data_IF_591800547776
#
_entry.id   IF_591800547776
#
_cell.length_a   1.000
_cell.length_b   1.000
_cell.length_c   1.000
_cell.angle_alpha   90.00
_cell.angle_beta   90.00
_cell.angle_gamma   90.00
#
_symmetry.space_group_name_H-M   'P 1'
#
loop_
_entity.id
_entity.type
_entity.pdbx_description
1 polymer ?
#
# COMPACT_ATOMS: atom_id res chain seq x y z
N UNK A 1 -49.69 -39.54 27.01
CA UNK A 1 -48.77 -40.01 26.25
C UNK A 1 -47.15 -40.15 26.82
N UNK A 2 -47.43 -41.63 27.09
CA UNK A 2 -46.12 -42.15 28.10
C UNK A 2 -44.82 -42.15 27.01
N UNK A 3 -43.98 -41.53 26.71
CA UNK A 3 -42.56 -41.44 25.38
C UNK A 3 -41.89 -42.55 26.78
N UNK A 4 -41.84 -44.28 26.27
CA UNK A 4 -41.03 -45.04 26.20
C UNK A 4 -39.54 -44.44 26.32
N UNK A 5 -38.87 -45.02 27.29
CA UNK A 5 -37.33 -44.65 27.68
C UNK A 5 -36.82 -45.06 26.96
N UNK A 6 -37.03 -46.13 25.72
CA UNK A 6 -35.48 -46.17 24.45
C UNK A 6 -36.10 -45.37 23.48
N UNK A 7 -37.12 -44.51 23.24
CA UNK A 7 -37.27 -43.39 22.18
C UNK A 7 -36.89 -41.78 22.64
N UNK A 8 -36.60 -41.79 23.63
CA UNK A 8 -35.59 -40.92 24.15
C UNK A 8 -34.50 -40.56 23.82
N UNK A 9 -34.02 -42.04 24.16
CA UNK A 9 -32.52 -42.99 23.77
C UNK A 9 -32.30 -42.61 22.30
N UNK A 10 -33.19 -43.48 21.60
CA UNK A 10 -32.63 -43.01 19.84
C UNK A 10 -33.09 -41.12 19.71
N UNK A 11 -33.50 -40.56 20.14
CA UNK A 11 -33.65 -39.08 20.09
C UNK A 11 -32.32 -38.06 20.40
N UNK A 12 -32.01 -38.58 21.20
CA UNK A 12 -30.57 -38.07 21.80
C UNK A 12 -29.44 -38.58 21.03
N UNK A 13 -29.49 -39.76 20.77
CA UNK A 13 -28.46 -40.23 19.66
C UNK A 13 -28.39 -39.52 18.51
N UNK A 14 -30.10 -39.46 17.69
CA UNK A 14 -29.92 -38.08 16.59
C UNK A 14 -29.53 -36.70 16.65
N UNK A 15 -29.91 -36.00 18.42
CA UNK A 15 -29.67 -34.92 18.40
C UNK A 15 -28.23 -34.72 18.63
N UNK A 16 -27.50 -35.18 19.44
CA UNK A 16 -26.40 -34.97 19.71
C UNK A 16 -25.15 -34.77 18.94
N UNK A 17 -24.97 -35.57 17.73
CA UNK A 17 -24.61 -35.15 16.43
C UNK A 17 -24.64 -33.99 16.00
N UNK A 18 -26.08 -33.68 15.53
CA UNK A 18 -26.63 -32.58 15.19
C UNK A 18 -25.92 -31.29 15.38
N UNK A 19 -25.63 -31.26 17.00
CA UNK A 19 -24.66 -30.12 17.73
C UNK A 19 -23.11 -30.09 16.99
N UNK A 20 -22.58 -31.12 16.97
CA UNK A 20 -21.48 -31.02 16.45
C UNK A 20 -21.17 -31.04 14.78
N UNK A 21 -21.94 -30.52 14.17
CA UNK A 21 -21.93 -30.06 12.75
C UNK A 21 -21.96 -28.41 12.47
N UNK A 22 -22.40 -27.43 13.80
CA UNK A 22 -22.64 -26.52 14.02
C UNK A 22 -21.28 -25.37 14.05
N UNK A 23 -20.40 -25.01 12.97
CA UNK A 23 -19.36 -24.53 12.58
C UNK A 23 -19.74 -22.79 12.93
N UNK A 24 -18.50 -22.59 13.89
CA UNK A 24 -18.70 -20.83 14.18
C UNK A 24 -17.90 -20.62 12.89
N UNK A 25 -18.33 -20.07 12.21
CA UNK A 25 -17.44 -19.47 10.51
C UNK A 25 -16.58 -18.61 11.33
N UNK A 26 -16.79 -17.56 11.89
CA UNK A 26 -16.20 -16.51 12.46
C UNK A 26 -15.47 -16.11 13.62
N UNK A 27 -15.48 -16.93 14.04
CA UNK A 27 -14.55 -17.12 15.36
C UNK A 27 -13.16 -17.19 15.16
N UNK A 28 -12.65 -17.43 13.49
CA UNK A 28 -11.21 -18.09 12.93
C UNK A 28 -10.96 -16.18 12.13
N UNK A 29 -12.05 -15.27 11.76
CA UNK A 29 -11.68 -13.99 11.15
C UNK A 29 -12.34 -13.04 11.84
N UNK A 30 -12.65 -12.74 12.76
CA UNK A 30 -12.81 -11.75 13.21
C UNK A 30 -12.83 -10.13 12.88
N UNK A 31 -13.45 -9.57 12.23
CA UNK A 31 -13.56 -8.08 11.45
C UNK A 31 -12.58 -7.45 12.40
N UNK A 32 -11.59 -6.90 11.81
CA UNK A 32 -10.74 -5.79 12.40
C UNK A 32 -11.00 -4.26 12.26
N UNK A 33 -11.43 -3.15 13.52
CA UNK A 33 -11.52 -2.42 13.23
C UNK A 33 -10.61 -1.23 12.70
N UNK A 34 -8.84 -1.41 12.55
CA UNK A 34 -8.32 -0.75 12.21
C UNK A 34 -7.73 -1.48 10.68
N UNK A 35 -7.89 -2.43 10.15
CA UNK A 35 -7.66 -3.14 8.68
C UNK A 35 -8.58 -3.18 7.94
N UNK A 36 -8.78 -2.12 6.97
CA UNK A 36 -10.09 -2.23 6.07
C UNK A 36 -9.20 -3.73 5.49
N UNK A 37 -10.01 -4.64 4.94
CA UNK A 37 -9.82 -6.23 3.93
C UNK A 37 -10.02 -5.79 2.44
N UNK A 38 -8.73 -6.09 1.89
CA UNK A 38 -8.39 -6.33 0.52
C UNK A 38 -10.26 -6.15 -0.50
N UNK A 39 -10.55 -6.38 0.06
CA UNK A 39 -11.90 -7.01 -0.57
C UNK A 39 -13.32 -5.53 -0.44
N UNK A 40 -12.30 -4.74 0.65
CA UNK A 40 -13.68 -3.92 0.97
C UNK A 40 -12.67 -2.13 0.62
N UNK A 41 -11.88 -2.47 0.07
CA UNK A 41 -11.48 -1.40 -0.52
C UNK A 41 -11.48 -0.93 -1.80
N UNK A 42 -11.74 0.43 -2.71
CA UNK A 42 -12.10 0.53 -3.74
C UNK A 42 -13.20 0.20 -4.27
N UNK A 43 -14.42 0.56 -3.46
CA UNK A 43 -15.96 0.38 -3.44
C UNK A 43 -16.27 1.72 -3.79
N UNK A 44 -15.82 3.14 -3.59
CA UNK A 44 -16.35 4.58 -4.15
C UNK A 44 -15.16 4.71 -4.52
N UNK A 45 -15.57 6.58 -5.45
CA UNK A 45 -14.56 7.14 -5.80
C UNK A 45 -13.15 7.78 -4.83
N UNK A 46 -13.75 8.04 -3.71
CA UNK A 46 -13.12 8.68 -2.48
C UNK A 46 -12.04 7.67 -2.19
N UNK A 47 -12.31 6.38 -2.28
CA UNK A 47 -11.59 5.44 -2.25
C UNK A 47 -10.10 5.68 -2.62
N UNK A 48 -10.14 5.45 -4.28
CA UNK A 48 -9.39 5.59 -5.10
C UNK A 48 -8.78 7.15 -5.44
N UNK A 49 -9.13 8.31 -4.63
CA UNK A 49 -8.89 9.56 -4.63
C UNK A 49 -7.87 9.38 -3.23
N UNK A 50 -8.78 8.76 -1.93
CA UNK A 50 -7.43 8.48 -0.84
C UNK A 50 -6.11 7.80 -0.90
N UNK A 51 -6.13 6.63 -1.77
CA UNK A 51 -5.30 6.30 -2.46
C UNK A 51 -3.88 6.90 -2.65
N UNK A 52 -4.31 7.49 -4.17
CA UNK A 52 -3.48 8.73 -4.75
C UNK A 52 -3.05 9.67 -3.56
N UNK A 53 -3.48 10.09 -3.01
CA UNK A 53 -3.24 11.38 -1.94
C UNK A 53 -1.87 10.38 -1.18
N UNK A 54 -2.22 9.28 -0.92
CA UNK A 54 -1.30 8.62 0.19
C UNK A 54 -0.06 8.14 -0.79
N UNK A 55 -0.11 7.93 -2.08
CA UNK A 55 0.96 7.84 -3.22
C UNK A 55 1.66 9.41 -2.99
N UNK A 56 0.93 10.78 -2.96
CA UNK A 56 1.63 12.22 -3.08
C UNK A 56 2.28 12.50 -1.40
N UNK A 57 1.70 11.71 -0.52
CA UNK A 57 2.18 12.15 1.19
C UNK A 57 3.56 10.98 0.82
N UNK A 58 3.53 10.07 0.30
CA UNK A 58 4.88 8.90 0.20
C UNK A 58 6.32 9.80 -0.72
N UNK A 59 5.55 10.46 -1.64
CA UNK A 59 6.58 11.70 -2.58
C UNK A 59 7.11 12.35 -1.63
N UNK A 60 6.09 13.17 -0.89
CA UNK A 60 6.54 14.21 -0.47
C UNK A 60 7.63 13.86 0.96
N UNK A 61 8.18 12.54 1.00
CA UNK A 61 8.96 11.90 2.70
C UNK A 61 10.37 12.24 1.50
N UNK A 62 9.85 11.57 0.05
CA UNK A 62 11.50 11.46 -0.73
C UNK A 62 12.16 13.16 -0.85
N UNK A 63 11.32 14.11 -0.46
CA UNK A 63 11.59 15.75 -0.76
C UNK A 63 13.25 15.95 -0.02
N UNK A 64 13.53 15.55 1.22
CA UNK A 64 14.93 15.67 1.94
C UNK A 64 15.64 14.91 1.23
N UNK A 65 15.50 13.67 0.51
CA UNK A 65 16.48 12.68 0.80
C UNK A 65 16.85 12.94 -0.69
N UNK A 66 15.85 13.49 -2.15
CA UNK A 66 16.38 14.32 -3.02
C UNK A 66 17.78 15.69 -2.68
N UNK A 67 16.98 16.34 -2.09
CA UNK A 67 17.44 17.98 -1.35
C UNK A 67 19.22 17.25 -1.14
N UNK A 68 19.52 16.39 -0.03
CA UNK A 68 20.38 16.15 0.67
C UNK A 68 21.69 15.62 -0.41
N UNK A 69 21.34 14.50 -1.51
CA UNK A 69 21.87 14.53 -2.16
C UNK A 69 21.84 14.87 -3.74
N UNK A 70 21.28 16.05 -3.78
CA UNK A 70 21.36 16.78 -4.81
C UNK A 70 22.18 17.95 -4.79
N UNK A 71 22.42 18.59 -3.59
CA UNK A 71 22.59 20.19 -3.12
C UNK A 71 23.85 19.81 -2.33
N UNK A 72 24.01 18.64 -1.63
CA UNK A 72 25.07 18.34 -0.15
C UNK A 72 26.42 18.02 -1.42
N UNK A 73 26.17 17.43 -2.27
CA UNK A 73 27.32 17.02 -3.55
C UNK A 73 27.78 18.24 -4.56
N UNK A 74 27.34 18.98 -4.48
CA UNK A 74 27.46 20.64 -4.82
C UNK A 74 28.16 21.64 -4.33
N UNK A 75 28.42 22.50 -4.42
CA UNK A 75 28.62 23.95 -4.03
C UNK A 75 28.26 25.18 -3.29
N UNK A 76 27.08 24.43 -3.41
CA UNK A 76 26.15 25.55 -3.04
C UNK A 76 25.70 25.27 -1.77
N UNK A 77 26.00 24.48 -0.99
CA UNK A 77 25.23 23.75 0.35
C UNK A 77 26.43 23.08 0.84
N UNK A 78 26.75 23.20 2.41
CA UNK A 78 27.76 23.18 3.15
C UNK A 78 27.02 22.29 4.84
N UNK A 79 28.25 21.44 4.78
CA UNK A 79 27.16 20.85 6.40
C UNK A 79 27.58 21.56 7.65
N UNK A 80 26.96 21.91 8.81
CA UNK A 80 27.32 22.80 10.25
C UNK A 80 27.84 21.92 10.59
N UNK A 81 28.06 22.08 11.94
CA UNK A 81 28.85 21.23 13.19
C UNK A 81 27.78 20.36 13.90
N UNK A 82 26.65 20.53 13.56
CA UNK A 82 25.45 19.71 14.27
C UNK A 82 25.10 18.52 12.90
N UNK A 83 25.24 18.75 11.79
CA UNK A 83 25.07 17.79 10.56
C UNK A 83 25.34 16.12 10.94
N UNK A 84 24.45 15.46 10.62
CA UNK A 84 24.35 14.36 11.16
C UNK A 84 25.40 13.55 10.61
N UNK A 85 25.67 12.30 10.83
CA UNK A 85 26.79 11.39 10.39
C UNK A 85 26.20 10.92 8.77
N UNK A 86 25.23 10.93 8.72
CA UNK A 86 25.06 10.24 6.97
C UNK A 86 25.46 11.57 6.15
N UNK A 87 24.65 12.78 6.78
CA UNK A 87 25.28 14.05 5.54
C UNK A 87 26.16 14.43 5.78
N UNK A 88 27.53 14.28 6.62
CA UNK A 88 28.72 14.12 6.39
C UNK A 88 29.50 13.30 5.60
N UNK A 89 29.04 11.81 5.41
CA UNK A 89 29.58 11.07 4.46
C UNK A 89 29.24 11.59 3.37
N UNK A 90 27.93 11.67 3.02
CA UNK A 90 27.74 12.25 1.50
C UNK A 90 28.38 13.67 0.97
N UNK A 91 28.32 14.31 2.08
CA UNK A 91 29.51 15.52 1.85
C UNK A 91 30.82 15.38 1.34
N UNK A 92 31.68 13.95 2.39
CA UNK A 92 32.60 13.84 1.60
C UNK A 92 32.73 12.85 0.38
N UNK A 93 31.43 12.31 -0.08
CA UNK A 93 32.00 12.00 -1.73
C UNK A 93 31.93 9.99 -0.93
N UNK A 94 31.95 9.69 0.51
CA UNK A 94 32.05 8.43 0.87
C UNK A 94 30.39 8.01 1.54
N UNK A 95 29.53 7.46 1.09
CA UNK A 95 28.71 6.89 1.62
C UNK A 95 28.56 5.31 2.15
N UNK A 96 28.54 5.14 3.09
CA UNK A 96 28.38 3.98 4.08
C UNK A 96 27.28 3.41 2.78
N UNK A 97 26.84 1.91 3.24
CA UNK A 97 25.75 1.14 2.58
C UNK A 97 24.46 1.42 3.36
N UNK A 98 24.80 1.57 4.50
CA UNK A 98 24.29 1.78 5.55
C UNK A 98 23.25 3.08 5.71
N UNK A 99 23.90 4.22 5.12
CA UNK A 99 23.74 5.33 4.71
C UNK A 99 21.67 5.99 4.43
N UNK A 100 21.29 6.45 5.52
CA UNK A 100 19.79 6.53 4.98
C UNK A 100 19.79 7.60 3.84
N UNK A 101 20.22 8.15 3.37
CA UNK A 101 19.90 8.91 2.15
C UNK A 101 20.64 8.56 0.54
N UNK A 102 21.28 6.81 0.86
CA UNK A 102 21.41 6.36 -0.34
C UNK A 102 20.88 5.26 -0.82
N UNK A 103 19.48 4.87 0.05
CA UNK A 103 19.01 4.03 0.31
C UNK A 103 17.53 4.03 -1.01
N UNK A 104 17.51 3.25 -1.57
CA UNK A 104 16.68 3.13 -2.76
C UNK A 104 14.83 2.39 -2.12
N UNK A 105 14.94 2.20 -0.93
CA UNK A 105 13.87 1.23 -0.53
C UNK A 105 12.70 2.52 -0.58
N UNK A 106 13.17 3.83 -0.13
CA UNK A 106 11.57 4.69 -0.07
C UNK A 106 11.40 4.35 -1.79
N UNK A 107 12.04 4.89 -2.50
CA UNK A 107 11.46 5.40 -4.39
C UNK A 107 10.85 3.90 -4.64
N UNK A 108 11.60 2.44 -3.71
CA UNK A 108 10.56 1.18 -4.60
C UNK A 108 9.43 1.14 -3.81
N UNK A 109 9.17 1.53 -2.76
CA UNK A 109 7.94 1.67 -1.87
C UNK A 109 7.17 2.51 -2.75
N UNK A 110 7.31 3.91 -3.35
CA UNK A 110 6.52 4.57 -3.96
C UNK A 110 5.78 3.95 -5.38
N UNK A 111 6.92 3.50 -6.00
CA UNK A 111 6.77 2.64 -7.09
C UNK A 111 5.85 1.27 -6.69
N UNK A 112 6.02 0.61 -6.03
CA UNK A 112 4.89 -0.69 -5.74
C UNK A 112 3.73 -0.42 -5.50
N UNK A 113 3.25 0.62 -4.73
CA UNK A 113 2.26 1.76 -4.47
C UNK A 113 1.53 2.23 -5.99
N UNK A 114 2.69 2.68 -6.72
CA UNK A 114 1.82 3.44 -8.05
C UNK A 114 1.69 2.18 -8.68
N UNK A 115 2.23 0.88 -8.66
CA UNK A 115 2.00 -0.13 -9.94
C UNK A 115 0.42 -0.74 -9.03
N UNK A 116 0.93 -0.82 -7.99
CA UNK A 116 -0.88 -1.46 -7.37
C UNK A 116 -2.05 -0.47 -7.50
N UNK A 117 -2.35 0.54 -7.53
CA UNK A 117 -3.00 1.66 -7.94
C UNK A 117 -3.52 1.39 -9.77
N UNK A 118 -2.12 1.66 -10.11
CA UNK A 118 -2.65 1.55 -11.55
C UNK A 118 -2.99 -0.07 -12.13
N UNK A 119 -2.99 -1.00 -11.57
CA UNK A 119 -3.44 -2.53 -11.47
C UNK A 119 -5.04 -2.56 -11.27
N UNK A 120 -5.33 -1.59 -10.44
CA UNK A 120 -6.25 -2.13 -9.66
C UNK A 120 -7.81 -1.05 -10.94
N UNK A 121 -6.98 0.22 -11.27
CA UNK A 121 -7.74 1.32 -12.32
C UNK A 121 -8.03 0.00 -13.31
N UNK A 122 -6.87 -0.38 -13.92
CA UNK A 122 -7.00 -1.54 -15.09
C UNK A 122 -8.19 -2.31 -15.39
N UNK A 123 -8.23 -3.19 -14.01
CA UNK A 123 -9.00 -3.84 -13.33
C UNK A 123 -10.64 -3.10 -13.17
N UNK A 124 -10.69 -2.45 -12.34
CA UNK A 124 -11.95 -1.66 -12.44
C UNK A 124 -12.54 -0.74 -13.48
N UNK A 125 -11.83 -0.26 -13.89
CA UNK A 125 -12.07 0.86 -15.21
C UNK A 125 -11.09 0.23 -16.01
N UNK A 126 -11.22 -0.41 -17.00
CA UNK A 126 -10.74 -0.98 -18.05
C UNK A 126 -10.87 0.31 -18.98
N UNK A 127 -11.90 1.20 -18.84
CA UNK A 127 -12.18 2.35 -20.05
C UNK A 127 -10.76 3.37 -19.82
N UNK A 128 -9.85 3.22 -19.16
CA UNK A 128 -8.66 3.98 -18.35
C UNK A 128 -7.51 3.70 -19.78
N UNK A 129 -7.44 2.55 -20.16
CA UNK A 129 -6.76 2.21 -21.12
C UNK A 129 -7.38 1.86 -22.73
N UNK A 130 -8.79 2.58 -23.16
CA UNK A 130 -9.27 2.21 -24.41
C UNK A 130 -9.22 3.79 -24.81
N UNK A 131 -8.54 4.33 -25.79
CA UNK A 131 -8.61 5.55 -26.00
C UNK A 131 -9.70 6.03 -26.96
N UNK A 132 -10.45 4.85 -27.14
CA UNK A 132 -11.62 5.48 -27.37
C UNK A 132 -12.80 5.95 -26.55
N UNK A 133 -12.58 5.52 -25.72
CA UNK A 133 -12.98 6.00 -24.57
C UNK A 133 -13.38 7.36 -23.86
N UNK A 134 -14.61 7.72 -23.73
CA UNK A 134 -14.38 9.22 -22.74
C UNK A 134 -13.45 9.44 -21.53
N UNK A 135 -12.92 10.83 -21.75
CA UNK A 135 -12.00 10.56 -20.50
C UNK A 135 -13.06 11.05 -19.09
N UNK A 136 -12.48 10.22 -17.98
CA UNK A 136 -13.25 10.23 -16.85
C UNK A 136 -12.30 10.85 -15.98
N UNK A 137 -12.58 10.71 -14.66
CA UNK A 137 -11.58 11.03 -13.35
C UNK A 137 -10.82 10.16 -13.20
N UNK A 138 -11.03 8.61 -13.16
CA UNK A 138 -10.57 7.72 -13.32
C UNK A 138 -8.68 7.66 -14.32
N UNK A 139 -9.12 8.14 -15.82
CA UNK A 139 -8.29 8.73 -16.40
C UNK A 139 -7.29 8.98 -15.68
N UNK A 140 -7.59 10.42 -15.20
CA UNK A 140 -6.63 11.49 -14.56
C UNK A 140 -5.94 10.79 -13.69
N UNK A 141 -6.64 10.18 -12.28
CA UNK A 141 -5.94 9.18 -11.61
C UNK A 141 -4.40 8.46 -11.99
N UNK A 142 -5.17 7.30 -13.00
CA UNK A 142 -4.44 6.66 -14.08
C UNK A 142 -3.14 7.59 -14.72
N UNK A 143 -3.42 8.35 -15.28
CA UNK A 143 -2.15 9.61 -15.77
C UNK A 143 -1.48 9.56 -14.45
N UNK A 144 -2.09 10.79 -13.55
CA UNK A 144 -1.14 10.76 -12.30
C UNK A 144 -0.46 9.43 -11.73
N UNK A 145 -0.90 8.76 -11.56
CA UNK A 145 -0.06 7.10 -11.17
C UNK A 145 0.71 7.23 -12.25
N UNK A 146 0.56 7.32 -13.74
CA UNK A 146 1.81 6.82 -14.78
C UNK A 146 3.03 7.72 -14.20
N UNK A 147 2.73 9.16 -14.36
CA UNK A 147 3.29 10.18 -14.13
C UNK A 147 4.23 10.20 -12.86
N UNK A 148 3.80 9.54 -11.65
CA UNK A 148 4.56 9.29 -10.50
C UNK A 148 5.26 8.64 -10.31
N UNK A 149 5.43 7.44 -10.98
CA UNK A 149 6.24 6.12 -11.39
C UNK A 149 7.52 6.72 -12.19
N UNK A 150 6.72 7.16 -13.33
CA UNK A 150 7.88 7.48 -14.06
C UNK A 150 8.83 8.37 -13.47
N UNK A 151 8.06 9.69 -12.87
CA UNK A 151 9.13 10.58 -11.92
C UNK A 151 9.75 9.65 -10.56
N UNK A 152 9.41 8.63 -10.32
CA UNK A 152 9.87 7.95 -8.76
C UNK A 152 11.05 7.07 -9.53
N UNK A 153 11.39 6.41 -11.05
CA UNK A 153 12.22 6.04 -11.38
C UNK A 153 13.48 6.75 -12.57
N UNK A 154 12.94 8.02 -12.37
CA UNK A 154 13.53 8.99 -12.91
C UNK A 154 14.72 9.61 -11.90
N UNK A 155 14.10 9.76 -10.75
CA UNK A 155 14.65 10.09 -9.82
C UNK A 155 15.53 8.87 -9.09
N UNK A 156 15.38 7.55 -9.25
CA UNK A 156 15.87 6.53 -8.30
C UNK A 156 17.40 5.95 -9.30
N UNK A 157 17.23 7.01 -10.61
CA UNK A 157 18.09 6.33 -11.46
C UNK A 157 19.40 7.71 -10.67
N UNK A 158 19.27 8.80 -10.48
CA UNK A 158 20.12 9.68 -10.13
C UNK A 158 20.55 9.83 -8.96
N UNK A 159 19.89 8.99 -8.28
CA UNK A 159 20.90 8.63 -7.18
C UNK A 159 21.88 7.63 -6.65
#
# INVERSE_FOLDING_TARGET
MKISGNNIKLLLLIFIPALLFTSCKDFFDPEQDIRVKDEQIFRDWYEYRSAEMGMYAMQQQLTEQLFILGELRADLVNITQNADADMVEIYNFKPSRENKYVSPVNFFKLISQTNNLIKILQENHPEVTDPKSPVTNFDRLYGEALCMRAWAYFNAVRI
#
